data_IF_733481523357
#
_entry.id   IF_733481523357
#
_cell.length_a   1.000
_cell.length_b   1.000
_cell.length_c   1.000
_cell.angle_alpha   90.00
_cell.angle_beta   90.00
_cell.angle_gamma   90.00
#
_symmetry.space_group_name_H-M   'P 1'
#
loop_
_entity.id
_entity.type
_entity.pdbx_description
1 polymer ?
#
# COMPACT_ATOMS: atom_id res chain seq x y z
N UNK A 1 -61.31 23.24 -9.60
CA UNK A 1 -61.83 22.40 -10.63
C UNK A 1 -60.57 22.33 -11.79
N UNK A 2 -59.71 21.24 -11.94
CA UNK A 2 -59.30 21.21 -12.94
C UNK A 2 -58.67 19.55 -12.96
N UNK A 3 -58.77 18.65 -14.47
CA UNK A 3 -58.83 17.50 -14.38
C UNK A 3 -57.22 17.18 -14.42
N UNK A 4 -56.98 16.36 -13.75
CA UNK A 4 -55.67 15.41 -13.77
C UNK A 4 -56.29 14.02 -14.99
N UNK A 5 -54.95 14.09 -15.91
CA UNK A 5 -55.51 12.91 -16.42
C UNK A 5 -55.17 11.42 -16.33
N UNK A 6 -56.47 10.48 -16.78
CA UNK A 6 -56.33 9.56 -16.04
C UNK A 6 -55.30 8.44 -17.55
N UNK A 7 -54.07 8.66 -17.47
CA UNK A 7 -53.12 7.70 -17.79
C UNK A 7 -52.00 7.13 -17.23
N UNK A 8 -51.69 7.29 -15.90
CA UNK A 8 -50.85 6.55 -14.96
C UNK A 8 -50.84 5.10 -14.93
N UNK A 9 -52.22 4.74 -14.80
CA UNK A 9 -52.25 3.32 -14.45
C UNK A 9 -52.28 2.35 -14.86
N UNK A 10 -51.70 2.61 -16.23
CA UNK A 10 -51.87 1.11 -17.93
C UNK A 10 -50.70 0.90 -17.72
N UNK A 11 -49.18 2.00 -17.29
CA UNK A 11 -48.06 1.30 -17.73
C UNK A 11 -47.23 0.65 -16.32
N UNK A 12 -47.72 0.56 -14.97
CA UNK A 12 -47.53 -0.03 -13.72
C UNK A 12 -47.73 -1.78 -13.55
N UNK A 13 -48.49 -2.38 -15.05
CA UNK A 13 -49.07 -3.28 -14.59
C UNK A 13 -48.52 -4.30 -15.63
N UNK A 14 -47.63 -3.33 -17.11
CA UNK A 14 -46.77 -4.58 -17.59
C UNK A 14 -45.19 -4.67 -17.28
N UNK A 15 -44.78 -3.35 -16.30
CA UNK A 15 -43.51 -3.93 -15.75
C UNK A 15 -43.42 -4.80 -15.09
N UNK A 16 -44.69 -5.03 -14.10
CA UNK A 16 -44.55 -6.26 -12.88
C UNK A 16 -44.74 -7.44 -13.34
N UNK A 17 -44.83 -7.21 -14.97
CA UNK A 17 -45.32 -9.01 -15.62
C UNK A 17 -43.37 -9.57 -16.16
N UNK A 18 -42.52 -8.93 -16.21
CA UNK A 18 -41.74 -9.42 -16.69
C UNK A 18 -40.07 -9.50 -15.82
N UNK A 19 -40.72 -9.28 -14.34
CA UNK A 19 -39.72 -9.66 -13.39
C UNK A 19 -39.62 -10.99 -13.02
N UNK A 20 -40.70 -11.71 -13.31
CA UNK A 20 -40.80 -13.10 -12.45
C UNK A 20 -40.31 -14.50 -13.85
N UNK A 21 -39.37 -14.82 -14.65
CA UNK A 21 -39.05 -15.32 -15.06
C UNK A 21 -37.62 -15.58 -15.35
N UNK A 22 -36.91 -14.72 -14.40
CA UNK A 22 -35.54 -14.73 -14.51
C UNK A 22 -35.48 -16.29 -13.08
N UNK A 23 -35.31 -17.15 -13.64
CA UNK A 23 -34.61 -18.34 -12.64
C UNK A 23 -33.52 -18.09 -12.33
N UNK A 24 -33.38 -17.54 -11.32
CA UNK A 24 -31.60 -17.63 -10.34
C UNK A 24 -31.50 -19.01 -9.88
N UNK A 25 -31.00 -19.70 -11.09
CA UNK A 25 -30.27 -20.96 -10.09
C UNK A 25 -29.28 -20.16 -9.31
N UNK A 26 -29.75 -20.93 -7.96
CA UNK A 26 -29.03 -20.46 -7.05
C UNK A 26 -28.32 -22.40 -6.95
N UNK A 27 -26.78 -21.65 -7.63
CA UNK A 27 -25.75 -22.82 -7.69
C UNK A 27 -25.81 -22.90 -5.82
N UNK A 28 -25.84 -23.70 -5.38
CA UNK A 28 -25.99 -24.52 -4.06
C UNK A 28 -24.29 -24.46 -4.21
N UNK A 29 -23.71 -23.60 -3.01
CA UNK A 29 -22.25 -23.36 -2.83
C UNK A 29 -22.56 -24.37 -1.76
N UNK A 30 -21.80 -25.45 -1.99
CA UNK A 30 -21.68 -26.21 -0.93
C UNK A 30 -20.14 -26.06 -0.54
N UNK A 31 -20.42 -25.50 0.89
CA UNK A 31 -19.17 -25.31 1.46
C UNK A 31 -17.76 -26.42 1.41
N UNK A 32 -17.01 -26.20 0.58
CA UNK A 32 -16.07 -27.34 0.78
C UNK A 32 -15.29 -27.09 2.39
N UNK A 33 -15.37 -28.02 2.99
CA UNK A 33 -14.96 -27.91 4.48
C UNK A 33 -13.32 -27.55 3.95
N UNK A 34 -12.56 -26.56 4.35
CA UNK A 34 -11.38 -26.87 4.33
C UNK A 34 -10.40 -27.85 4.43
N UNK A 35 -9.75 -28.68 3.28
CA UNK A 35 -9.06 -29.93 3.10
C UNK A 35 -8.35 -29.67 5.39
N UNK A 36 -8.25 -30.76 6.61
CA UNK A 36 -8.21 -30.65 7.60
C UNK A 36 -6.44 -30.83 7.06
N UNK A 37 -5.98 -29.60 7.86
CA UNK A 37 -4.26 -29.24 7.57
C UNK A 37 -3.72 -30.92 7.81
N UNK A 38 -2.80 -31.52 7.23
CA UNK A 38 -1.99 -32.56 7.66
C UNK A 38 -0.96 -31.52 8.34
N UNK A 39 -0.85 -31.92 9.30
CA UNK A 39 0.18 -31.76 10.61
C UNK A 39 1.59 -31.83 10.10
N UNK A 40 1.84 -33.08 8.87
CA UNK A 40 3.17 -33.27 8.16
C UNK A 40 3.20 -32.22 7.11
N UNK A 41 2.48 -31.83 6.80
CA UNK A 41 2.12 -30.72 5.72
C UNK A 41 3.52 -29.45 6.04
N UNK A 42 4.47 -29.71 5.29
CA UNK A 42 5.73 -28.81 5.90
C UNK A 42 5.43 -27.04 4.95
N UNK A 43 4.53 -27.05 3.96
CA UNK A 43 4.17 -26.21 3.34
C UNK A 43 3.74 -25.00 4.31
N UNK A 44 3.09 -25.40 5.36
CA UNK A 44 1.91 -24.84 6.06
C UNK A 44 2.71 -24.52 7.95
N UNK A 45 4.44 -24.55 8.23
CA UNK A 45 4.74 -24.58 9.11
C UNK A 45 4.59 -22.76 9.47
N UNK A 46 4.03 -22.94 11.03
CA UNK A 46 3.76 -21.41 11.87
C UNK A 46 5.15 -20.68 11.38
N UNK A 47 4.33 -19.67 10.87
CA UNK A 47 5.52 -18.51 9.93
C UNK A 47 5.73 -17.35 11.74
N UNK A 48 6.91 -17.92 12.06
CA UNK A 48 7.68 -16.70 13.24
C UNK A 48 8.11 -15.04 12.18
N UNK A 49 7.68 -14.21 13.24
CA UNK A 49 7.78 -13.04 12.91
C UNK A 49 8.14 -11.99 14.21
N UNK A 50 9.25 -10.95 14.23
CA UNK A 50 9.20 -10.22 15.06
C UNK A 50 8.46 -9.36 14.84
N UNK A 51 7.29 -8.47 15.35
CA UNK A 51 6.63 -7.52 15.32
C UNK A 51 7.38 -6.37 15.92
N UNK A 52 8.13 -6.06 16.88
CA UNK A 52 9.01 -5.48 17.20
C UNK A 52 10.09 -4.42 16.61
N UNK A 53 10.25 -5.21 15.11
CA UNK A 53 11.23 -4.42 14.18
C UNK A 53 10.46 -4.22 12.65
N UNK A 54 10.96 -3.76 12.04
CA UNK A 54 10.59 -3.53 10.49
C UNK A 54 11.49 -3.93 9.47
N UNK A 55 12.52 -4.78 10.16
CA UNK A 55 13.35 -5.80 9.42
C UNK A 55 12.94 -6.97 9.10
N UNK A 56 13.44 -7.82 8.07
CA UNK A 56 12.83 -9.18 7.96
C UNK A 56 13.98 -10.32 8.81
N UNK A 57 14.98 -9.68 9.70
CA UNK A 57 15.85 -10.33 10.82
C UNK A 57 15.33 -11.05 11.51
N UNK A 58 15.53 -12.50 11.52
CA UNK A 58 15.17 -13.69 12.36
C UNK A 58 12.94 -13.70 12.43
N UNK A 59 13.04 -13.51 11.07
CA UNK A 59 11.36 -14.17 10.39
C UNK A 59 11.67 -15.32 9.47
N UNK A 60 10.92 -16.22 9.80
CA UNK A 60 10.89 -17.66 9.01
C UNK A 60 9.99 -17.73 7.84
N UNK A 61 9.96 -16.29 7.21
CA UNK A 61 9.45 -15.99 5.92
C UNK A 61 10.01 -16.14 4.63
N UNK A 62 9.53 -17.51 4.71
CA UNK A 62 9.74 -18.03 2.65
C UNK A 62 9.25 -17.66 1.70
N UNK A 63 10.23 -17.26 0.83
CA UNK A 63 9.27 -16.79 -0.92
C UNK A 63 9.07 -17.82 -1.18
N UNK A 64 7.23 -17.57 -1.83
CA UNK A 64 6.67 -18.56 -2.26
C UNK A 64 6.33 -18.23 -3.97
N UNK A 65 6.32 -19.65 -4.86
CA UNK A 65 5.89 -18.92 -6.14
C UNK A 65 4.69 -18.60 -6.34
N UNK A 66 4.79 -17.52 -6.86
CA UNK A 66 3.54 -16.59 -6.99
C UNK A 66 2.64 -17.24 -8.13
N UNK A 67 1.08 -17.63 -7.67
CA UNK A 67 0.39 -18.05 -8.60
C UNK A 67 -0.09 -16.68 -9.83
N UNK A 68 -0.13 -17.13 -11.25
CA UNK A 68 -0.50 -15.54 -12.00
C UNK A 68 -2.38 -15.47 -12.10
N UNK A 69 -2.58 -14.46 -12.24
CA UNK A 69 -4.60 -14.47 -11.77
C UNK A 69 -4.41 -13.80 -13.00
N UNK A 70 -3.76 -13.27 -13.84
CA UNK A 70 -4.30 -12.79 -15.58
C UNK A 70 -2.42 -12.03 -15.64
N UNK A 71 -2.65 -11.89 -16.90
CA UNK A 71 -1.70 -11.01 -17.80
C UNK A 71 -2.09 -10.25 -18.81
N UNK A 72 -2.29 -8.77 -18.77
CA UNK A 72 -2.74 -8.13 -19.69
C UNK A 72 -2.03 -7.60 -19.89
N UNK A 73 -2.06 -7.17 -21.97
CA UNK A 73 -1.19 -6.67 -22.70
C UNK A 73 -1.60 -5.61 -23.53
N UNK A 74 -1.14 -4.52 -22.99
CA UNK A 74 -1.77 -3.17 -24.13
C UNK A 74 -0.49 -2.57 -24.49
N UNK A 75 -0.93 -1.74 -25.16
CA UNK A 75 -0.04 -1.36 -26.65
C UNK A 75 1.42 -0.45 -26.03
N UNK A 76 1.23 -0.43 -24.70
CA UNK A 76 2.93 0.57 -24.53
C UNK A 76 2.95 -0.16 -23.06
N UNK A 77 2.37 -1.17 -22.67
CA UNK A 77 2.80 -1.79 -21.28
C UNK A 77 1.80 -3.12 -20.89
N UNK A 78 2.72 -3.84 -19.83
CA UNK A 78 1.96 -4.97 -19.73
C UNK A 78 1.41 -4.84 -18.24
N UNK A 79 0.33 -5.00 -18.26
CA UNK A 79 -0.59 -5.73 -16.34
C UNK A 79 -0.31 -6.96 -15.84
N UNK A 80 0.41 -7.58 -14.87
CA UNK A 80 0.37 -8.97 -13.87
C UNK A 80 -0.31 -8.48 -12.87
N UNK A 81 -1.23 -9.30 -12.60
CA UNK A 81 -1.59 -9.99 -11.56
C UNK A 81 -1.44 -10.73 -10.84
N UNK A 82 -0.83 -11.10 -9.77
CA UNK A 82 -0.49 -12.29 -9.13
C UNK A 82 -0.54 -11.96 -7.55
N UNK A 83 -0.72 -13.46 -7.40
CA UNK A 83 -1.16 -13.96 -6.08
C UNK A 83 -0.01 -14.47 -5.27
N UNK A 84 0.81 -13.29 -4.39
CA UNK A 84 1.54 -13.89 -3.13
C UNK A 84 1.07 -14.29 -2.30
N UNK A 85 1.66 -15.52 -1.15
CA UNK A 85 1.22 -15.85 -0.37
C UNK A 85 2.28 -16.29 0.94
N UNK A 86 2.92 -15.73 1.55
CA UNK A 86 3.83 -16.16 2.68
C UNK A 86 3.80 -16.47 3.84
N UNK A 87 2.21 -16.43 4.69
CA UNK A 87 1.46 -16.93 5.45
C UNK A 87 0.52 -17.64 5.30
N UNK A 88 0.05 -18.11 6.38
CA UNK A 88 -0.86 -18.80 6.37
C UNK A 88 -2.52 -17.79 6.27
N UNK A 89 -3.35 -18.17 5.25
CA UNK A 89 -4.41 -17.51 5.00
C UNK A 89 -4.47 -15.84 4.68
N UNK A 90 -3.13 -15.21 4.48
CA UNK A 90 -3.00 -13.94 3.75
C UNK A 90 -2.34 -13.64 2.97
N UNK A 91 -3.07 -13.89 1.83
CA UNK A 91 -3.14 -13.79 0.43
C UNK A 91 -2.88 -12.55 -0.20
N UNK A 92 -1.90 -11.88 -1.05
CA UNK A 92 -1.63 -10.60 -1.54
C UNK A 92 -1.84 -10.70 -2.94
N UNK A 93 -2.57 -9.66 -3.28
CA UNK A 93 -2.65 -9.43 -4.22
C UNK A 93 -1.61 -8.53 -4.96
N UNK A 94 -0.76 -9.07 -5.76
CA UNK A 94 0.63 -7.69 -6.22
C UNK A 94 0.08 -7.44 -7.84
N UNK A 95 0.38 -6.12 -8.07
CA UNK A 95 0.16 -5.98 -9.14
C UNK A 95 1.29 -5.63 -9.78
N UNK A 96 1.96 -5.57 -10.98
CA UNK A 96 3.50 -5.59 -11.65
C UNK A 96 3.30 -4.65 -12.92
N UNK A 97 2.96 -3.56 -12.92
CA UNK A 97 3.08 -2.51 -14.51
C UNK A 97 4.24 -2.52 -15.50
N UNK A 98 4.61 -3.04 -16.69
CA UNK A 98 5.86 -2.85 -16.94
C UNK A 98 5.70 -1.90 -17.96
N UNK A 99 6.50 -0.91 -18.60
CA UNK A 99 6.57 -0.28 -19.60
C UNK A 99 7.21 -1.55 -21.05
N UNK A 100 6.81 -1.67 -22.20
CA UNK A 100 7.29 -2.58 -23.15
C UNK A 100 8.29 -1.30 -23.59
N UNK A 101 9.12 -2.10 -24.42
CA UNK A 101 10.83 -1.50 -24.99
C UNK A 101 11.97 -1.08 -24.12
N UNK A 102 11.64 -1.19 -22.82
CA UNK A 102 12.40 -0.87 -21.83
C UNK A 102 13.03 -2.36 -21.23
N UNK A 103 13.99 -2.86 -21.70
CA UNK A 103 14.55 -4.31 -21.18
C UNK A 103 14.93 -4.72 -19.44
N UNK A 104 15.13 -3.46 -19.11
CA UNK A 104 15.24 -3.65 -17.38
C UNK A 104 14.70 -2.51 -16.81
N UNK A 105 13.62 -1.71 -16.46
CA UNK A 105 13.11 -0.84 -16.33
C UNK A 105 13.46 -0.54 -14.70
N UNK A 106 13.79 0.41 -14.09
CA UNK A 106 13.39 0.89 -12.55
C UNK A 106 12.19 0.69 -12.10
N UNK A 107 12.05 0.41 -10.45
CA UNK A 107 11.07 -0.07 -10.30
C UNK A 107 10.54 0.72 -9.04
N UNK A 108 9.33 1.93 -9.06
CA UNK A 108 8.62 2.00 -8.06
C UNK A 108 7.50 1.07 -7.31
N UNK A 109 7.94 1.00 -5.90
CA UNK A 109 6.53 0.45 -5.62
C UNK A 109 5.56 1.73 -4.61
N UNK A 110 4.17 0.96 -4.98
CA UNK A 110 3.20 2.06 -4.70
C UNK A 110 2.36 1.18 -3.44
N UNK A 111 2.50 2.39 -2.32
CA UNK A 111 1.84 1.63 -0.59
C UNK A 111 1.00 2.67 -0.85
N UNK A 112 -0.28 2.73 -0.51
CA UNK A 112 -1.18 3.46 -0.63
C UNK A 112 -1.39 3.91 1.07
N UNK A 113 -1.91 4.40 1.31
CA UNK A 113 -2.82 4.85 3.17
C UNK A 113 -4.19 4.14 3.38
N UNK A 114 -4.17 3.29 4.50
CA UNK A 114 -5.63 3.38 4.74
C UNK A 114 -6.85 4.21 4.15
N UNK A 115 -8.05 3.79 4.07
CA UNK A 115 -8.53 2.47 3.50
C UNK A 115 -8.31 2.08 2.13
N UNK A 116 -7.43 2.77 1.33
CA UNK A 116 -7.56 3.25 0.21
C UNK A 116 -6.93 1.46 -0.54
N UNK A 117 -7.44 0.75 -1.57
CA UNK A 117 -7.51 -0.58 -2.21
C UNK A 117 -6.64 -0.45 -3.08
N UNK A 118 -6.21 -1.29 -4.22
CA UNK A 118 -5.56 -1.04 -5.22
C UNK A 118 -6.22 -0.95 -6.46
N UNK A 119 -7.45 -0.62 -6.55
CA UNK A 119 -8.64 -0.63 -7.63
C UNK A 119 -8.06 0.09 -8.76
N UNK A 120 -7.19 1.46 -8.09
CA UNK A 120 -6.64 2.51 -9.14
C UNK A 120 -5.54 1.63 -9.80
N UNK A 121 -4.62 0.30 -9.63
CA UNK A 121 -3.82 -0.02 -10.36
C UNK A 121 -4.94 -0.87 -11.86
N UNK A 122 -5.83 -0.91 -11.69
CA UNK A 122 -7.34 -1.45 -13.03
C UNK A 122 -7.60 -0.57 -13.54
N UNK A 123 -6.64 0.71 -13.68
CA UNK A 123 -7.13 1.70 -14.28
C UNK A 123 -6.38 2.13 -15.41
N UNK A 124 -6.46 2.52 -17.06
CA UNK A 124 -6.07 2.23 -17.84
C UNK A 124 -4.67 3.57 -18.25
N UNK A 125 -5.43 4.69 -17.08
CA UNK A 125 -4.81 5.91 -17.29
C UNK A 125 -4.09 5.99 -16.60
N UNK A 126 -4.03 5.66 -14.86
CA UNK A 126 -3.32 5.52 -14.19
C UNK A 126 -1.92 4.54 -14.11
N UNK A 127 -2.43 3.26 -15.17
CA UNK A 127 -1.17 2.32 -15.62
C UNK A 127 -0.48 2.90 -16.61
N UNK A 128 -0.70 3.96 -17.40
CA UNK A 128 -0.48 4.56 -18.62
C UNK A 128 0.58 5.86 -17.70
N UNK A 129 0.18 6.78 -16.73
CA UNK A 129 0.54 6.97 -15.90
C UNK A 129 1.79 6.83 -15.29
N UNK A 130 1.41 5.78 -14.27
CA UNK A 130 3.05 5.26 -13.43
C UNK A 130 3.77 4.61 -14.69
N UNK A 131 3.73 4.24 -15.69
CA UNK A 131 5.11 3.76 -16.61
C UNK A 131 5.32 4.78 -17.64
N UNK A 132 4.83 6.18 -17.45
CA UNK A 132 5.14 6.73 -18.96
C UNK A 132 6.44 7.11 -18.60
N UNK A 133 7.38 7.08 -17.96
CA UNK A 133 8.87 7.51 -18.10
C UNK A 133 9.68 6.25 -18.23
N UNK A 134 9.03 4.83 -18.54
CA UNK A 134 10.15 4.08 -18.61
C UNK A 134 10.33 3.30 -17.39
N UNK A 135 9.43 3.28 -16.35
CA UNK A 135 9.55 2.78 -15.06
C UNK A 135 8.22 1.66 -14.84
N UNK A 136 8.80 0.99 -14.17
CA UNK A 136 7.86 0.16 -13.53
C UNK A 136 6.90 0.46 -12.05
N UNK A 137 6.33 -0.36 -12.20
CA UNK A 137 5.21 -0.04 -10.92
C UNK A 137 4.35 -0.91 -10.44
N UNK A 138 4.73 -1.38 -9.48
CA UNK A 138 4.63 -2.60 -8.46
C UNK A 138 3.45 -1.85 -7.03
N UNK A 139 2.59 -2.64 -6.89
CA UNK A 139 1.41 -2.03 -6.03
C UNK A 139 0.86 -3.23 -5.09
N UNK A 140 0.68 -3.04 -4.22
CA UNK A 140 -0.06 -3.71 -3.45
C UNK A 140 -0.76 -3.34 -2.23
N UNK A 141 -1.45 -4.56 -1.30
CA UNK A 141 -2.30 -3.85 -0.13
C UNK A 141 -1.30 -3.73 1.54
N UNK A 142 -1.27 -2.82 2.13
CA UNK A 142 -0.58 -3.26 3.40
C UNK A 142 -1.72 -3.98 4.05
N UNK A 143 -1.17 -4.51 5.57
CA UNK A 143 -1.86 -5.25 6.19
C UNK A 143 -3.18 -4.37 6.85
N UNK A 144 -3.31 -3.12 6.63
CA UNK A 144 -3.90 -2.11 6.94
C UNK A 144 -5.10 -2.08 6.49
N UNK A 145 -5.03 -2.34 4.99
CA UNK A 145 -5.88 -1.87 3.67
C UNK A 145 -6.69 -3.00 2.84
N UNK A 146 -7.44 -2.75 1.99
CA UNK A 146 -7.75 -3.67 1.12
C UNK A 146 -8.23 -5.26 1.80
N UNK A 147 -8.70 -5.83 0.74
CA UNK A 147 -9.33 -7.25 1.35
C UNK A 147 -8.81 -8.04 2.56
N UNK A 148 -7.24 -8.16 2.84
CA UNK A 148 -6.53 -8.26 3.76
C UNK A 148 -7.19 -8.38 5.52
N UNK A 149 -8.09 -7.15 5.28
CA UNK A 149 -8.61 -6.93 6.69
C UNK A 149 -10.12 -7.27 6.56
N UNK A 150 -11.05 -7.69 5.61
CA UNK A 150 -12.20 -7.67 5.42
C UNK A 150 -12.72 -9.13 6.61
N UNK A 151 -12.08 -9.76 6.75
CA UNK A 151 -12.27 -11.58 7.61
C UNK A 151 -12.49 -10.75 9.13
N UNK A 152 -11.90 -9.70 9.32
CA UNK A 152 -11.61 -9.13 10.96
C UNK A 152 -12.65 -7.94 11.27
N UNK A 153 -12.85 -7.94 12.15
CA UNK A 153 -14.05 -7.03 12.93
C UNK A 153 -13.11 -5.35 12.99
N UNK A 154 -13.12 -4.83 11.69
CA UNK A 154 -12.13 -3.30 11.54
C UNK A 154 -12.11 -2.48 12.90
N UNK A 155 -13.11 -2.49 13.54
CA UNK A 155 -12.74 -1.49 14.60
C UNK A 155 -12.03 -1.50 16.00
N UNK A 156 -11.95 -2.94 15.94
CA UNK A 156 -10.93 -3.01 16.88
C UNK A 156 -9.50 -4.38 16.46
N UNK A 157 -9.16 -4.69 15.87
CA UNK A 157 -8.27 -5.08 15.16
C UNK A 157 -7.30 -4.30 14.45
N UNK A 158 -7.52 -2.39 13.65
CA UNK A 158 -7.17 -2.40 13.34
C UNK A 158 -6.03 -1.25 14.25
N UNK A 159 -6.47 -0.99 15.54
CA UNK A 159 -6.08 -0.43 15.73
C UNK A 159 -5.07 -0.99 17.43
N UNK A 160 -5.79 -2.22 17.71
CA UNK A 160 -5.29 -2.79 18.83
C UNK A 160 -3.95 -3.90 18.60
N UNK A 161 -3.83 -3.97 16.77
CA UNK A 161 -2.80 -4.65 15.87
C UNK A 161 -1.81 -3.91 15.32
N UNK A 162 -2.13 -2.83 15.92
CA UNK A 162 -1.47 -1.50 14.96
C UNK A 162 0.29 -1.72 14.44
N UNK A 163 0.75 -2.47 15.68
CA UNK A 163 2.32 -2.46 15.45
C UNK A 163 2.55 -3.59 14.76
N UNK A 164 1.69 -4.92 14.82
CA UNK A 164 1.71 -6.28 14.14
C UNK A 164 1.09 -5.53 12.59
N UNK A 165 0.65 -4.90 12.01
CA UNK A 165 0.08 -4.36 10.91
C UNK A 165 1.25 -3.69 9.96
N UNK A 166 1.72 -2.95 10.80
CA UNK A 166 3.13 -1.91 10.51
C UNK A 166 3.96 -3.02 10.04
N UNK A 167 4.23 -3.85 11.03
CA UNK A 167 5.49 -4.48 11.21
C UNK A 167 5.66 -5.50 9.50
N UNK A 168 4.05 -6.17 10.05
CA UNK A 168 4.35 -7.15 8.81
C UNK A 168 4.01 -6.66 7.42
N UNK A 169 3.31 -5.20 7.37
CA UNK A 169 3.57 -4.59 6.28
C UNK A 169 4.91 -4.35 5.47
N UNK A 170 5.62 -3.98 6.71
CA UNK A 170 6.76 -3.46 6.07
C UNK A 170 8.38 -4.96 5.78
N UNK A 171 7.38 -6.36 6.61
CA UNK A 171 8.47 -7.24 6.55
C UNK A 171 7.35 -7.59 5.01
N UNK A 172 5.99 -7.61 4.28
CA UNK A 172 5.63 -7.86 3.07
C UNK A 172 6.59 -6.98 1.90
N UNK A 173 6.60 -5.58 2.01
CA UNK A 173 7.80 -4.96 0.85
C UNK A 173 9.04 -5.66 0.88
N UNK A 174 9.56 -5.90 1.81
CA UNK A 174 10.77 -7.18 1.84
C UNK A 174 10.70 -8.01 1.07
N UNK A 175 10.19 -8.99 1.44
CA UNK A 175 9.34 -10.21 0.47
C UNK A 175 8.86 -9.79 -0.65
N UNK A 176 8.16 -8.46 -1.52
CA UNK A 176 8.07 -7.98 -2.63
C UNK A 176 9.03 -7.81 -3.09
N UNK A 177 10.29 -7.32 -2.40
CA UNK A 177 11.63 -6.64 -2.91
C UNK A 177 12.30 -8.07 -3.43
N UNK A 178 12.47 -9.34 -2.40
CA UNK A 178 13.08 -10.41 -2.73
C UNK A 178 12.36 -11.37 -3.79
N UNK A 179 11.22 -11.24 -4.45
CA UNK A 179 10.16 -11.85 -5.29
C UNK A 179 10.53 -10.70 -6.32
N UNK A 180 10.69 -9.64 -6.64
CA UNK A 180 11.26 -9.04 -7.70
C UNK A 180 12.37 -8.46 -8.11
N UNK A 181 13.46 -9.19 -7.01
CA UNK A 181 15.28 -9.67 -7.66
C UNK A 181 15.06 -11.04 -8.39
N UNK A 182 14.17 -11.81 -8.01
CA UNK A 182 14.56 -13.06 -8.29
C UNK A 182 13.85 -13.49 -9.42
N UNK A 183 13.17 -11.98 -10.01
CA UNK A 183 11.95 -12.25 -11.82
C UNK A 183 13.84 -12.14 -12.67
N UNK A 184 14.44 -11.16 -12.06
CA UNK A 184 15.62 -10.68 -13.33
C UNK A 184 15.35 -9.90 -14.65
N UNK A 185 13.79 -9.09 -14.30
CA UNK A 185 13.80 -8.43 -15.46
C UNK A 185 13.29 -7.38 -15.24
N UNK A 186 13.68 -6.81 -13.94
CA UNK A 186 13.66 -5.94 -13.40
C UNK A 186 14.99 -4.74 -13.24
N UNK A 187 15.31 -4.03 -12.96
CA UNK A 187 16.38 -2.99 -12.32
C UNK A 187 16.47 -2.78 -10.93
N UNK A 188 16.61 -3.86 -10.19
CA UNK A 188 16.78 -3.48 -8.32
C UNK A 188 17.83 -2.82 -8.05
N UNK A 189 18.66 -2.24 -8.73
CA UNK A 189 19.55 -1.17 -8.54
C UNK A 189 19.22 0.24 -7.92
N UNK A 190 17.62 0.30 -8.96
CA UNK A 190 16.87 1.48 -8.88
C UNK A 190 15.39 1.28 -8.57
N UNK A 191 15.68 1.00 -7.37
CA UNK A 191 14.13 1.31 -6.86
C UNK A 191 13.54 1.97 -6.05
N UNK A 192 12.31 2.50 -6.17
CA UNK A 192 11.96 3.94 -5.31
C UNK A 192 10.49 3.40 -4.53
N UNK A 193 10.48 4.13 -3.77
CA UNK A 193 8.83 3.82 -3.50
C UNK A 193 7.91 4.97 -2.69
N UNK A 194 7.33 4.87 -3.81
CA UNK A 194 5.88 6.27 -2.89
C UNK A 194 4.97 5.67 -2.53
N UNK A 195 4.75 6.18 -1.44
CA UNK A 195 3.82 6.17 0.01
C UNK A 195 2.77 6.97 0.74
N UNK A 196 1.80 7.01 0.44
CA UNK A 196 0.84 7.68 1.45
C UNK A 196 0.42 7.56 2.68
N UNK A 197 0.19 8.44 3.87
CA UNK A 197 -0.75 8.03 5.12
C UNK A 197 0.00 6.33 5.50
N UNK A 198 -0.76 6.03 6.35
CA UNK A 198 -0.06 4.82 6.73
C UNK A 198 0.97 3.71 5.87
N UNK A 199 0.68 4.06 4.54
CA UNK A 199 1.33 3.43 3.56
C UNK A 199 2.54 4.13 3.86
N UNK A 200 2.78 5.68 4.13
CA UNK A 200 4.24 6.27 3.81
C UNK A 200 4.90 6.11 5.47
N UNK A 201 4.33 5.49 6.49
CA UNK A 201 4.87 5.09 7.52
C UNK A 201 5.27 3.93 7.61
N UNK A 202 5.12 3.25 6.88
CA UNK A 202 5.47 1.35 6.36
C UNK A 202 6.56 1.55 5.59
N UNK A 203 6.53 2.78 4.67
CA UNK A 203 7.95 3.18 3.69
C UNK A 203 8.92 3.81 4.19
N UNK A 204 8.62 4.40 5.00
CA UNK A 204 9.85 5.05 6.68
C UNK A 204 10.61 3.97 7.04
N UNK A 205 9.76 3.49 7.75
CA UNK A 205 10.02 1.92 8.24
C UNK A 205 10.75 1.02 7.73
N UNK A 206 10.63 0.75 6.55
CA UNK A 206 11.20 -0.51 5.41
C UNK A 206 11.91 0.14 4.51
N UNK A 207 12.56 1.46 4.50
CA UNK A 207 13.71 2.27 3.72
C UNK A 207 14.75 2.13 4.88
N UNK A 208 14.35 2.28 6.33
CA UNK A 208 15.05 2.42 6.99
C UNK A 208 15.83 0.98 7.33
N UNK A 209 15.10 -0.24 6.66
CA UNK A 209 15.35 -1.41 7.08
C UNK A 209 16.18 -2.38 5.74
N UNK A 210 15.78 -1.56 4.71
CA UNK A 210 15.97 -2.31 3.40
C UNK A 210 16.98 -0.99 2.84
N UNK A 211 18.39 -1.66 2.35
CA UNK A 211 19.25 -0.46 1.22
C UNK A 211 19.22 -0.67 0.11
N UNK A 212 17.75 -1.46 -0.40
CA UNK A 212 17.43 -1.65 -1.79
C UNK A 212 16.56 -0.05 -2.43
N UNK A 213 15.42 0.11 -0.94
CA UNK A 213 14.90 1.29 -1.77
C UNK A 213 15.89 2.61 -1.84
N UNK A 214 16.36 3.29 -3.14
CA UNK A 214 17.17 4.64 -3.31
C UNK A 214 16.59 5.85 -3.24
N UNK A 215 15.30 5.50 -3.42
CA UNK A 215 14.22 6.98 -3.38
C UNK A 215 13.22 6.43 -2.75
N UNK A 216 12.44 7.55 -2.02
CA UNK A 216 11.73 7.47 -1.06
C UNK A 216 10.78 9.25 -1.54
N UNK A 217 9.41 8.99 -1.48
CA UNK A 217 8.73 9.36 -1.06
C UNK A 217 7.31 9.43 -0.86
N UNK A 218 7.77 10.03 0.34
CA UNK A 218 6.56 9.58 1.89
C UNK A 218 5.54 11.06 2.19
N UNK A 219 4.44 10.50 1.60
CA UNK A 219 3.15 11.56 1.43
C UNK A 219 2.46 11.78 3.15
N UNK A 220 2.17 12.07 3.74
CA UNK A 220 1.16 12.76 5.16
C UNK A 220 2.02 11.34 6.21
N UNK A 221 2.64 11.24 6.05
CA UNK A 221 2.61 9.57 7.27
C UNK A 221 2.20 9.73 8.19
N UNK A 222 1.64 8.59 9.07
CA UNK A 222 1.51 8.53 10.26
C UNK A 222 2.02 8.54 11.82
N UNK A 223 2.66 9.44 12.68
CA UNK A 223 3.92 9.13 13.51
C UNK A 223 3.54 9.68 14.77
N UNK A 224 4.60 10.05 15.34
CA UNK A 224 4.60 10.48 17.13
C UNK A 224 3.19 9.63 17.68
N UNK A 225 3.11 8.39 17.72
CA UNK A 225 2.44 7.26 18.41
C UNK A 225 1.46 8.02 19.55
N UNK A 226 2.27 8.72 20.77
CA UNK A 226 1.15 9.21 21.55
C UNK A 226 0.58 10.04 21.09
N UNK A 227 0.33 11.48 20.19
CA UNK A 227 0.10 12.19 20.05
C UNK A 227 -1.47 11.64 18.81
N UNK A 228 -0.76 10.92 18.01
CA UNK A 228 -1.88 10.63 16.94
C UNK A 228 -2.76 9.82 17.60
N UNK A 229 -2.27 8.60 18.70
CA UNK A 229 -3.37 7.76 18.82
C UNK A 229 -4.82 8.91 20.04
N UNK A 230 -3.97 9.45 20.57
CA UNK A 230 -4.51 11.03 21.46
C UNK A 230 -5.57 11.38 20.40
N UNK A 231 -5.55 11.82 19.79
CA UNK A 231 -6.37 13.21 19.41
C UNK A 231 -6.56 12.71 17.26
N UNK A 232 -5.76 12.13 16.58
CA UNK A 232 -6.05 11.61 15.08
C UNK A 232 -7.84 10.98 15.64
N UNK A 233 -8.32 11.87 14.23
CA UNK A 233 -10.19 11.51 13.96
C UNK A 233 -10.07 10.04 13.59
N UNK A 234 -9.47 8.96 13.50
CA UNK A 234 -9.29 7.38 12.87
C UNK A 234 -9.51 6.80 14.44
N UNK A 235 -8.63 7.41 15.48
CA UNK A 235 -8.68 6.59 16.91
C UNK A 235 -10.65 6.88 17.27
N UNK A 236 -11.38 6.40 17.52
CA UNK A 236 -12.47 6.44 18.55
C UNK A 236 -12.42 6.93 19.77
N UNK A 237 -13.12 8.50 19.83
CA UNK A 237 -12.97 8.84 21.29
C UNK A 237 -12.67 7.78 22.78
N UNK A 238 -14.14 6.99 22.63
CA UNK A 238 -14.16 5.89 23.19
C UNK A 238 -13.37 5.27 23.22
N UNK A 239 -12.24 5.04 22.54
CA UNK A 239 -11.33 4.00 22.60
C UNK A 239 -9.92 4.45 22.69
N UNK A 240 -9.82 6.13 23.04
CA UNK A 240 -8.66 6.43 23.01
C UNK A 240 -7.62 6.57 24.23
N UNK A 241 -8.74 6.06 25.43
CA UNK A 241 -7.81 6.24 26.68
C UNK A 241 -7.15 4.98 26.57
N UNK A 242 -7.39 3.44 25.85
CA UNK A 242 -7.17 2.35 25.91
C UNK A 242 -5.46 2.16 25.25
N UNK A 243 -5.46 3.32 24.23
CA UNK A 243 -4.31 3.32 23.23
C UNK A 243 -3.26 4.13 23.81
N UNK A 244 -3.75 5.00 24.89
CA UNK A 244 -2.62 5.81 25.30
C UNK A 244 -2.16 5.26 26.33
N UNK A 245 -2.35 4.26 26.85
CA UNK A 245 -1.52 3.59 28.10
C UNK A 245 0.02 2.79 27.97
N UNK A 246 0.54 3.28 29.05
CA UNK A 246 1.98 2.83 28.88
C UNK A 246 2.55 2.12 28.29
N UNK A 247 1.42 0.92 28.60
CA UNK A 247 2.28 -0.71 27.72
C UNK A 247 1.69 -0.74 26.51
N UNK A 248 0.62 0.06 25.83
CA UNK A 248 0.20 0.08 24.33
C UNK A 248 1.27 1.14 23.90
N UNK A 249 1.82 1.82 24.34
CA UNK A 249 2.69 3.19 23.83
C UNK A 249 4.52 2.55 23.90
N UNK A 250 4.76 1.64 24.49
CA UNK A 250 5.85 1.35 24.89
C UNK A 250 5.60 0.04 23.54
N UNK A 251 4.69 -0.50 23.68
CA UNK A 251 4.49 -1.43 21.83
C UNK A 251 4.49 -0.72 20.54
N UNK A 252 4.06 0.42 20.64
CA UNK A 252 3.81 1.07 19.40
C UNK A 252 5.63 2.07 19.17
N UNK A 253 6.14 2.45 20.36
CA UNK A 253 7.91 2.98 20.17
C UNK A 253 8.51 2.17 19.29
N UNK A 254 8.34 0.64 19.53
CA UNK A 254 9.33 0.16 18.32
C UNK A 254 9.52 0.53 17.03
N UNK A 255 8.41 0.55 16.78
CA UNK A 255 7.79 1.16 15.12
C UNK A 255 7.40 2.43 14.86
N UNK A 256 8.23 3.62 15.40
CA UNK A 256 7.46 4.96 15.62
C UNK A 256 8.61 5.62 14.75
N UNK A 257 7.79 6.21 13.61
CA UNK A 257 8.24 6.35 11.81
C UNK A 257 9.23 7.85 12.47
N UNK A 258 8.53 8.33 13.69
CA UNK A 258 9.54 9.52 13.79
C UNK A 258 11.11 9.38 14.40
N UNK A 259 11.05 8.13 15.03
CA UNK A 259 12.38 8.00 14.93
C UNK A 259 13.02 6.91 14.11
N UNK A 260 12.50 6.54 13.11
CA UNK A 260 12.66 5.19 12.02
C UNK A 260 13.15 6.21 10.95
N UNK A 261 12.49 7.91 11.00
CA UNK A 261 13.10 8.69 9.40
C UNK A 261 14.32 9.04 9.63
N UNK A 262 15.22 9.61 10.39
CA UNK A 262 16.76 9.80 10.63
C UNK A 262 17.53 8.24 9.98
N UNK A 263 16.59 7.34 10.03
CA UNK A 263 17.43 5.89 10.02
C UNK A 263 17.20 5.40 8.26
N UNK A 264 16.62 6.32 7.48
CA UNK A 264 16.13 5.98 6.57
C UNK A 264 17.33 5.69 5.53
N UNK A 265 17.66 4.84 4.48
CA UNK A 265 18.91 4.96 3.48
C UNK A 265 18.39 5.00 2.31
N UNK A 266 17.66 5.14 2.37
CA UNK A 266 17.17 6.23 0.49
C UNK A 266 18.39 7.67 0.30
N UNK A 267 18.84 7.13 -1.15
CA UNK A 267 19.98 8.50 -1.45
C UNK A 267 18.57 9.90 -1.29
N UNK A 268 17.67 9.42 -2.01
CA UNK A 268 16.89 10.77 -2.13
C UNK A 268 15.52 10.50 -1.10
N UNK A 269 15.39 11.56 -0.75
CA UNK A 269 14.04 11.41 0.21
C UNK A 269 13.24 12.98 -0.44
N UNK A 270 11.58 12.26 -0.18
CA UNK A 270 10.94 14.09 -0.20
C UNK A 270 9.82 13.36 0.70
N UNK A 271 9.35 14.44 1.16
CA UNK A 271 8.42 14.34 2.41
C UNK A 271 7.30 15.75 1.76
N UNK A 272 6.40 14.88 1.78
CA UNK A 272 5.05 15.81 1.15
C UNK A 272 3.98 16.22 2.34
N UNK A 273 3.64 16.99 2.41
CA UNK A 273 2.29 17.44 3.93
C UNK A 273 1.87 18.25 3.76
N UNK A 274 0.26 17.91 3.77
CA UNK A 274 -0.57 18.59 3.38
C UNK A 274 -1.32 19.33 4.66
N UNK A 275 -0.86 20.62 4.79
CA UNK A 275 -0.88 21.16 6.26
C UNK A 275 -2.16 21.38 6.52
N UNK A 276 -3.47 20.68 5.75
CA UNK A 276 -4.60 20.95 6.01
C UNK A 276 -5.14 19.34 6.28
N UNK A 277 -4.70 18.00 6.13
CA UNK A 277 -4.85 17.11 6.88
C UNK A 277 -5.03 16.93 8.57
N UNK A 278 -6.12 16.36 8.53
CA UNK A 278 -6.41 16.25 10.21
C UNK A 278 -6.02 14.53 10.63
N UNK A 279 -6.08 14.06 9.50
CA UNK A 279 -5.72 12.46 10.00
C UNK A 279 -4.35 12.05 10.72
N UNK A 280 -3.10 12.93 10.38
CA UNK A 280 -2.10 13.31 11.72
C UNK A 280 -2.22 14.34 11.95
N UNK A 281 -2.04 14.33 12.98
CA UNK A 281 -2.24 16.03 14.08
C UNK A 281 -0.86 16.98 13.59
N UNK A 282 -1.20 17.99 13.61
CA UNK A 282 -0.46 19.31 13.44
C UNK A 282 0.99 18.73 13.92
N UNK A 283 1.15 18.60 15.28
CA UNK A 283 1.84 18.32 16.25
C UNK A 283 2.92 17.11 15.84
N UNK A 284 2.04 16.53 14.99
CA UNK A 284 2.61 15.07 14.69
C UNK A 284 3.94 15.36 13.61
N UNK A 285 3.02 15.77 12.95
CA UNK A 285 3.74 15.92 11.72
C UNK A 285 5.13 17.55 11.80
N UNK A 286 5.11 18.10 12.71
CA UNK A 286 5.88 18.93 12.78
C UNK A 286 7.03 18.09 13.27
N UNK A 287 6.65 17.27 14.69
CA UNK A 287 7.60 16.47 14.74
C UNK A 287 8.23 15.27 14.00
N UNK A 288 8.02 15.20 12.81
CA UNK A 288 8.06 14.42 11.69
C UNK A 288 9.02 14.94 10.67
N UNK A 289 8.45 16.14 10.16
CA UNK A 289 9.72 17.13 9.83
C UNK A 289 10.50 17.84 10.21
N UNK A 290 10.94 17.77 11.87
CA UNK A 290 12.01 17.72 12.37
C UNK A 290 13.13 16.67 12.57
N UNK A 291 12.48 15.54 11.92
CA UNK A 291 13.22 14.66 11.98
C UNK A 291 13.81 13.99 10.44
N UNK A 292 13.20 14.11 9.57
CA UNK A 292 14.10 13.92 8.44
C UNK A 292 15.45 14.63 7.99
N UNK A 293 15.81 13.22 7.61
CA UNK A 293 17.51 13.78 7.39
C UNK A 293 17.94 14.49 6.41
N UNK A 294 18.83 15.24 6.69
CA UNK A 294 19.59 16.17 6.64
C UNK A 294 19.58 16.11 4.37
N UNK A 295 19.24 17.01 3.54
CA UNK A 295 18.57 17.24 2.09
C UNK A 295 17.82 16.16 1.73
N UNK A 296 16.82 16.07 2.69
CA UNK A 296 15.14 15.95 2.22
C UNK A 296 14.53 17.17 1.48
N UNK A 297 13.43 16.83 0.74
CA UNK A 297 12.94 17.51 -0.03
C UNK A 297 11.79 17.55 0.68
N UNK A 298 11.10 18.67 1.65
CA UNK A 298 10.30 18.88 1.86
C UNK A 298 9.46 19.46 1.08
N UNK A 299 7.76 19.41 0.70
CA UNK A 299 7.24 19.73 0.23
C UNK A 299 6.14 20.45 1.00
N UNK A 300 5.40 21.57 1.28
CA UNK A 300 4.09 22.01 2.38
C UNK A 300 3.05 22.31 1.52
N UNK A 301 1.55 21.78 1.32
CA UNK A 301 0.74 21.92 0.66
C UNK A 301 -0.47 22.70 1.59
N UNK A 302 -0.70 24.16 1.56
CA UNK A 302 -1.32 24.80 2.24
C UNK A 302 -2.93 24.61 2.28
N UNK A 303 -3.44 23.97 1.08
CA UNK A 303 -4.66 24.22 0.76
C UNK A 303 -5.17 22.93 -0.68
N UNK A 304 -6.28 22.54 -0.16
CA UNK A 304 -6.85 21.77 -0.93
C UNK A 304 -6.36 22.25 -2.90
N UNK A 305 -6.12 23.45 -2.71
CA UNK A 305 -6.05 23.78 -4.44
C UNK A 305 -4.87 23.80 -5.00
N UNK A 306 -3.76 24.20 -3.90
CA UNK A 306 -2.16 23.63 -4.49
C UNK A 306 -2.15 22.39 -4.10
N UNK A 307 -2.57 21.24 -3.61
CA UNK A 307 -2.52 19.85 -3.76
C UNK A 307 -3.00 19.37 -4.58
N UNK A 308 -4.29 19.65 -5.35
CA UNK A 308 -4.95 19.25 -6.49
C UNK A 308 -3.92 19.70 -7.69
N UNK A 309 -3.34 20.34 -7.98
CA UNK A 309 -2.65 21.32 -8.91
C UNK A 309 -1.22 20.82 -8.81
N UNK A 310 -0.63 20.25 -7.78
CA UNK A 310 0.69 19.19 -7.33
C UNK A 310 0.18 17.78 -8.06
N UNK A 311 -0.85 17.59 -8.23
CA UNK A 311 -1.24 16.38 -7.88
C UNK A 311 -2.17 16.14 -9.70
N UNK A 312 -2.56 16.88 -10.52
CA UNK A 312 -3.10 17.26 -11.31
C UNK A 312 -1.85 16.87 -12.59
N UNK A 313 -2.43 15.67 -13.54
CA UNK A 313 -1.93 14.73 -14.39
C UNK A 313 -0.88 14.13 -14.19
N UNK A 314 -0.90 13.64 -12.66
CA UNK A 314 0.28 12.96 -12.30
C UNK A 314 1.62 13.44 -11.75
N UNK A 315 1.83 14.92 -12.06
CA UNK A 315 2.96 15.70 -11.88
C UNK A 315 3.34 15.09 -10.39
N UNK A 316 2.59 14.63 -9.02
CA UNK A 316 3.45 14.31 -8.06
C UNK A 316 4.27 13.06 -8.17
N UNK A 317 4.01 12.19 -9.57
CA UNK A 317 4.67 11.01 -9.35
C UNK A 317 6.16 11.67 -10.31
N UNK A 318 6.28 12.74 -10.68
CA UNK A 318 7.57 13.21 -11.55
C UNK A 318 8.46 13.14 -11.20
N UNK A 319 8.76 13.67 -9.66
CA UNK A 319 9.88 13.70 -8.67
C UNK A 319 10.51 12.58 -8.50
N UNK A 320 9.84 11.22 -8.27
CA UNK A 320 10.15 9.70 -7.93
C UNK A 320 10.80 9.46 -9.06
N UNK A 321 9.66 9.48 -10.36
CA UNK A 321 10.34 9.16 -11.72
C UNK A 321 11.56 9.80 -12.71
N UNK A 322 11.83 11.16 -11.84
CA UNK A 322 13.19 11.63 -12.53
C UNK A 322 14.23 11.31 -11.47
N UNK A 323 14.12 10.97 -10.22
CA UNK A 323 15.20 11.11 -9.29
C UNK A 323 15.34 9.77 -10.09
N UNK A 324 14.64 8.57 -9.87
CA UNK A 324 14.98 7.02 -9.92
C UNK A 324 16.20 6.65 -11.09
N UNK A 325 14.94 7.51 -12.43
CA UNK A 325 15.96 7.88 -13.67
C UNK A 325 17.83 8.05 -13.51
N UNK A 326 18.00 9.03 -12.67
CA UNK A 326 18.92 9.80 -12.49
C UNK A 326 19.97 9.38 -11.34
N UNK A 327 19.68 7.91 -10.98
CA UNK A 327 20.41 7.22 -10.42
C UNK A 327 21.44 6.31 -11.66
N UNK A 328 22.64 6.01 -11.37
CA UNK A 328 23.65 5.34 -12.24
C UNK A 328 23.13 3.62 -12.54
N UNK A 329 23.19 3.32 -13.77
CA UNK A 329 22.69 2.12 -14.32
C UNK A 329 23.72 1.22 -13.66
N UNK A 330 23.88 -0.07 -13.60
CA UNK A 330 24.24 -0.96 -13.31
C UNK A 330 26.01 -1.21 -14.21
N UNK A 331 25.47 -1.13 -15.53
CA UNK A 331 26.33 -1.43 -16.24
C UNK A 331 27.76 -0.10 -16.25
N UNK A 332 27.32 1.27 -16.27
CA UNK A 332 28.03 1.97 -16.18
C UNK A 332 29.19 2.12 -14.74
N UNK A 333 29.10 1.77 -13.72
CA UNK A 333 29.92 1.13 -12.89
C UNK A 333 31.30 -0.01 -12.76
N UNK A 334 31.03 -0.41 -14.47
CA UNK A 334 31.91 -1.52 -14.28
C UNK A 334 33.19 -0.89 -15.46
N UNK A 335 33.04 0.30 -16.09
CA UNK A 335 33.44 0.76 -17.26
C UNK A 335 34.74 1.84 -16.54
N UNK A 336 35.04 2.29 -15.47
CA UNK A 336 35.95 2.41 -14.48
C UNK A 336 36.58 1.87 -13.78
#
# INVERSE_FOLDING_TARGET
MSNLPFNFVRTLALVSALLLSVSIGHAQYTPVSPPVADPSDTRFKAVHEDWTTPALTGSSLLPVRPLSAFVDEESSYTVELLQVQWRWGDPIDLYVIKPKGVKKPPVILYLYGYPTSTDTFRNDDYEKLVTRNGVAAVGFVSALTGHRYHDRPLKQWFLSELQECLATSAHDVQMVLNYLDARGDLDMNRVGMFAQGSGASIAILTSAADPRIKVLEAMDPWGDWPTWLATSPFVPEAERRDYVKPEFLKKMSTLEPVDWLPKVQAKKIRLDDELFDNVTPAVAREKLRAMVPAGTNVMLYKNTEEFKAAFQDGKNLEWIQHELQSLPEPDSMIRK
#
